data_IF_974861856989
#
_entry.id   IF_974861856989
#
_cell.length_a   1.000
_cell.length_b   1.000
_cell.length_c   1.000
_cell.angle_alpha   90.00
_cell.angle_beta   90.00
_cell.angle_gamma   90.00
#
_symmetry.space_group_name_H-M   'P 1'
#
loop_
_entity.id
_entity.type
_entity.pdbx_description
1 polymer ?
#
# COMPACT_ATOMS: atom_id res chain seq x y z
N UNK A 1 -11.93 -6.91 -2.90
CA UNK A 1 -13.17 -5.45 -3.43
C UNK A 1 -13.59 -6.33 -4.58
N UNK A 2 -15.52 -6.30 -4.63
CA UNK A 2 -15.80 -6.81 -5.66
C UNK A 2 -16.24 -5.81 -6.65
N UNK A 3 -15.83 -4.35 -6.61
CA UNK A 3 -16.25 -3.76 -7.88
C UNK A 3 -15.20 -2.89 -8.67
N UNK A 4 -14.14 -2.65 -7.38
CA UNK A 4 -12.77 -2.31 -8.03
C UNK A 4 -11.52 -2.85 -7.70
N UNK A 5 -10.02 -2.98 -7.80
CA UNK A 5 -9.28 -3.62 -7.48
C UNK A 5 -8.01 -2.57 -7.05
N UNK A 6 -7.49 -3.14 -6.28
CA UNK A 6 -6.54 -2.33 -5.72
C UNK A 6 -5.74 -1.40 -6.10
N UNK A 7 -5.33 -1.78 -7.75
CA UNK A 7 -4.03 -1.25 -8.84
C UNK A 7 -5.26 -0.25 -9.30
N UNK A 8 -6.59 -0.32 -9.43
CA UNK A 8 -7.48 0.92 -10.11
C UNK A 8 -7.59 1.71 -8.91
N UNK A 9 -7.94 1.26 -7.62
CA UNK A 9 -7.80 2.13 -6.48
C UNK A 9 -6.71 3.09 -6.32
N UNK A 10 -5.36 2.95 -6.03
CA UNK A 10 -4.19 3.21 -6.35
C UNK A 10 -4.33 4.08 -7.89
N UNK A 11 -4.38 4.18 -8.98
CA UNK A 11 -4.34 4.58 -10.41
C UNK A 11 -5.04 6.32 -9.87
N UNK A 12 -6.47 6.08 -9.67
CA UNK A 12 -7.46 7.00 -8.97
C UNK A 12 -6.70 7.78 -7.91
N UNK A 13 -5.96 7.42 -6.62
CA UNK A 13 -5.74 7.94 -5.77
C UNK A 13 -4.23 8.75 -6.49
N UNK A 14 -3.77 8.40 -7.18
CA UNK A 14 -2.33 8.72 -7.93
C UNK A 14 -2.83 10.29 -9.20
N UNK A 15 -3.80 10.06 -9.79
CA UNK A 15 -5.03 11.25 -10.03
C UNK A 15 -5.03 12.76 -9.26
N UNK A 16 -5.76 11.91 -8.23
CA UNK A 16 -6.39 13.17 -7.11
C UNK A 16 -5.42 13.55 -6.35
N UNK A 17 -4.18 13.56 -6.25
CA UNK A 17 -2.96 14.24 -5.59
C UNK A 17 -2.58 15.06 -6.07
N UNK A 18 -2.10 15.94 -5.26
CA UNK A 18 -2.17 17.59 -5.74
C UNK A 18 -0.44 17.85 -5.63
N UNK A 19 -0.16 18.39 -4.41
CA UNK A 19 1.06 18.71 -3.64
C UNK A 19 1.76 17.95 -2.98
N UNK A 20 1.10 16.91 -2.36
CA UNK A 20 1.10 15.69 -1.34
C UNK A 20 1.11 14.41 -2.12
N UNK A 21 2.39 13.86 -2.23
CA UNK A 21 2.01 11.99 -1.93
C UNK A 21 1.83 11.05 -1.12
N UNK A 22 0.15 10.69 -1.16
CA UNK A 22 -0.08 9.73 -0.06
C UNK A 22 0.49 8.72 -0.38
N UNK A 23 0.74 8.19 0.83
CA UNK A 23 1.46 6.71 1.06
C UNK A 23 0.46 5.09 0.55
N UNK A 24 0.94 4.53 -0.12
CA UNK A 24 -0.37 3.35 -0.69
C UNK A 24 0.87 1.92 -0.58
N UNK A 25 -0.19 1.69 0.61
CA UNK A 25 0.49 0.11 0.67
C UNK A 25 -0.04 -1.04 0.89
N UNK A 26 0.00 -1.63 0.10
CA UNK A 26 -0.70 -3.06 -0.59
C UNK A 26 -1.09 -3.97 0.33
N UNK A 27 -2.30 -4.30 0.35
CA UNK A 27 -2.81 -5.56 1.40
C UNK A 27 -3.28 -6.57 0.65
N UNK A 28 -2.36 -7.63 1.06
CA UNK A 28 -2.26 -9.11 -0.08
C UNK A 28 -2.70 -9.94 0.68
N UNK A 29 -2.72 -11.10 0.06
CA UNK A 29 -3.44 -12.52 0.40
C UNK A 29 -2.46 -13.41 0.78
N UNK A 30 -1.00 -13.26 0.50
CA UNK A 30 -0.01 -14.13 0.52
C UNK A 30 1.42 -13.73 0.17
N UNK A 31 2.05 -14.30 0.81
CA UNK A 31 3.70 -14.36 0.06
C UNK A 31 3.90 -14.98 -1.40
N UNK A 32 3.31 -14.70 -2.25
CA UNK A 32 3.77 -15.35 -3.43
C UNK A 32 4.97 -14.38 -4.15
N UNK A 33 5.64 -15.69 -4.13
CA UNK A 33 7.42 -14.58 -4.67
C UNK A 33 6.93 -13.93 -6.20
N UNK A 34 7.14 -12.68 -6.06
CA UNK A 34 7.11 -11.82 -7.52
C UNK A 34 6.00 -10.91 -6.88
N UNK A 35 4.87 -10.65 -6.33
CA UNK A 35 4.14 -10.04 -5.55
C UNK A 35 4.30 -8.68 -5.13
N UNK A 36 5.20 -8.48 -4.27
CA UNK A 36 6.51 -7.46 -4.20
C UNK A 36 6.84 -6.28 -5.42
N UNK A 37 7.27 -6.96 -5.86
CA UNK A 37 7.75 -6.66 -7.33
C UNK A 37 6.91 -6.16 -8.13
N UNK A 38 5.40 -6.54 -8.56
CA UNK A 38 4.44 -6.21 -8.93
C UNK A 38 3.98 -4.89 -8.16
N UNK A 39 3.74 -5.03 -7.04
CA UNK A 39 3.28 -3.74 -6.08
C UNK A 39 4.36 -2.43 -6.85
N UNK A 40 5.57 -2.65 -6.46
CA UNK A 40 6.09 -1.90 -6.48
C UNK A 40 6.40 -0.84 -7.91
N UNK A 41 6.67 -1.96 -9.04
CA UNK A 41 6.18 -1.56 -10.07
C UNK A 41 4.96 -0.97 -10.90
N UNK A 42 3.69 -1.22 -9.81
CA UNK A 42 2.34 -0.83 -9.89
C UNK A 42 2.59 0.83 -9.58
N UNK A 43 3.93 1.28 -9.00
CA UNK A 43 3.68 2.75 -8.01
C UNK A 43 2.80 2.28 -6.78
N UNK A 44 3.14 1.39 -6.33
CA UNK A 44 2.67 1.57 -5.02
C UNK A 44 4.08 1.50 -3.97
N UNK A 45 3.86 2.03 -2.93
CA UNK A 45 4.73 2.78 -1.66
C UNK A 45 5.67 1.69 -0.48
N UNK A 46 4.41 0.61 -0.38
CA UNK A 46 5.06 -0.72 0.26
C UNK A 46 3.69 -1.68 0.13
N UNK A 47 3.79 -2.58 0.88
CA UNK A 47 2.75 -3.91 1.39
C UNK A 47 3.18 -4.57 1.99
N UNK A 48 1.53 -5.41 2.79
CA UNK A 48 1.75 -6.75 3.75
C UNK A 48 0.89 -7.49 3.09
N UNK A 49 1.40 -8.98 3.50
CA UNK A 49 0.89 -9.87 3.60
C UNK A 49 -0.15 -10.60 4.43
N UNK A 50 -0.83 -10.60 4.47
CA UNK A 50 -2.00 -11.23 4.98
C UNK A 50 -1.33 -13.31 5.79
N UNK A 51 -1.90 -13.78 7.01
CA UNK A 51 -2.05 -13.03 7.91
C UNK A 51 -1.14 -12.21 8.34
N UNK A 52 -1.20 -10.84 8.87
CA UNK A 52 -0.83 -9.57 9.47
C UNK A 52 -0.83 -9.80 10.91
N UNK A 53 -0.47 -9.11 12.00
CA UNK A 53 -0.30 -8.95 13.41
C UNK A 53 -0.05 -7.23 13.96
N UNK A 54 -0.54 -7.32 14.73
CA UNK A 54 -0.82 -5.71 15.26
C UNK A 54 0.40 -4.87 15.07
N UNK A 55 1.67 -5.23 15.64
CA UNK A 55 3.11 -4.99 15.44
C UNK A 55 3.69 -4.84 14.06
N UNK A 56 3.32 -5.46 13.22
CA UNK A 56 3.38 -5.62 11.00
C UNK A 56 2.84 -3.54 11.14
N UNK A 57 1.30 -3.63 11.41
CA UNK A 57 0.55 -2.67 11.02
C UNK A 57 1.59 -1.34 11.61
N UNK A 58 1.53 -1.33 13.11
CA UNK A 58 2.58 -0.71 14.25
C UNK A 58 3.62 -0.05 13.27
N UNK A 59 4.60 -0.64 12.94
CA UNK A 59 5.57 -0.74 12.02
C UNK A 59 5.60 0.06 10.89
N UNK A 60 4.58 0.09 9.77
CA UNK A 60 4.09 0.99 8.97
C UNK A 60 3.70 1.96 8.88
N UNK A 61 2.87 2.48 10.23
CA UNK A 61 2.19 4.08 10.87
C UNK A 61 3.37 4.54 10.96
N UNK A 62 4.97 3.88 11.74
CA UNK A 62 6.26 4.67 12.20
C UNK A 62 6.56 5.05 10.78
N UNK A 63 6.61 4.19 9.85
CA UNK A 63 7.90 4.39 8.35
C UNK A 63 6.81 5.09 7.78
N UNK A 64 5.61 5.40 7.56
CA UNK A 64 5.27 6.15 6.49
C UNK A 64 4.33 7.27 6.98
N UNK A 65 3.47 7.56 8.24
CA UNK A 65 2.62 8.46 8.88
C UNK A 65 3.96 9.75 9.24
N UNK A 66 3.83 11.16 8.77
CA UNK A 66 4.64 11.94 8.98
C UNK A 66 4.55 12.45 10.95
N UNK A 67 5.45 11.99 11.44
CA UNK A 67 5.39 12.59 12.74
C UNK A 67 4.79 13.97 13.08
N UNK A 68 4.94 14.71 12.16
CA UNK A 68 4.08 16.12 12.72
C UNK A 68 2.36 15.64 12.28
N UNK A 69 1.70 14.39 12.25
CA UNK A 69 0.41 14.24 12.38
C UNK A 69 -0.08 14.01 13.72
#
# INVERSE_FOLDING_TARGET
MPEMNGYEAKRIIRQLETDRRVPIIALTAGNVKGEKEKFLEAGMDGFVAKPFVEDMIIRLFKDWLDPAL
#
